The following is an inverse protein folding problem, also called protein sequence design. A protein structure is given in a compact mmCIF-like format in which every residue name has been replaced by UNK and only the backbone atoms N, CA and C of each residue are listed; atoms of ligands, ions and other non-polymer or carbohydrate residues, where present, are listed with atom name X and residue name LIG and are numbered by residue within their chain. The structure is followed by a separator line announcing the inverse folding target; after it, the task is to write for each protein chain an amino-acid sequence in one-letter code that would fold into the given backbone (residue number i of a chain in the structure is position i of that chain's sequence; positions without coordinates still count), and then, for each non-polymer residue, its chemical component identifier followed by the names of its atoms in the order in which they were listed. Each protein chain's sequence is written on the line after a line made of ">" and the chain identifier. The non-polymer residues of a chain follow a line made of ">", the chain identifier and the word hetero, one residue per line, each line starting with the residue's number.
data_IF_218294467613
#
_entry.id   IF_218294467613
#
_cell.length_a   1.000
_cell.length_b   1.000
_cell.length_c   1.000
_cell.angle_alpha   90.00
_cell.angle_beta   90.00
_cell.angle_gamma   90.00
#
_symmetry.space_group_name_H-M   'P 1'
#
loop_
_entity.id
_entity.type
_entity.pdbx_description
1 polymer ?
#
# COMPACT_ATOMS: atom_id res chain seq x y z
N UNK A 1 -0.39 -12.52 -9.16
CA UNK A 1 0.12 -11.76 -8.11
C UNK A 1 -0.04 -13.01 -7.59
N UNK A 2 0.73 -13.27 -6.24
CA UNK A 2 0.43 -14.44 -5.48
C UNK A 2 -0.71 -13.81 -4.33
N UNK A 3 -1.27 -14.65 -3.57
CA UNK A 3 -2.20 -14.19 -2.32
C UNK A 3 -2.44 -15.14 -1.54
N UNK A 4 -1.88 -14.49 -0.13
CA UNK A 4 -1.70 -15.44 1.30
C UNK A 4 -3.02 -14.91 1.55
N UNK A 5 -2.88 -15.59 3.25
CA UNK A 5 -4.08 -15.23 4.22
C UNK A 5 -3.21 -14.23 5.41
N UNK A 6 -3.91 -13.06 6.01
CA UNK A 6 -3.13 -12.53 6.98
C UNK A 6 -3.43 -12.68 7.99
N UNK A 7 -2.11 -14.21 8.45
CA UNK A 7 -1.77 -14.24 9.90
C UNK A 7 -3.41 -15.82 9.81
N UNK A 8 -3.93 -15.31 11.31
CA UNK A 8 -5.07 -16.13 11.63
C UNK A 8 -6.54 -15.67 11.17
N UNK A 9 -6.52 -14.54 10.32
CA UNK A 9 -7.77 -14.09 10.42
C UNK A 9 -8.19 -14.55 8.71
N UNK A 10 -9.29 -14.49 8.15
CA UNK A 10 -10.28 -15.20 6.94
C UNK A 10 -9.80 -14.02 5.78
N UNK A 11 -9.03 -12.79 6.38
CA UNK A 11 -8.69 -11.71 4.84
C UNK A 11 -7.10 -12.40 4.07
N UNK A 12 -7.73 -12.34 3.02
CA UNK A 12 -6.73 -12.90 2.00
C UNK A 12 -6.27 -11.55 1.35
N UNK A 13 -4.70 -11.16 1.28
CA UNK A 13 -3.90 -10.01 0.68
C UNK A 13 -3.30 -10.60 -0.22
N UNK A 14 -3.11 -9.67 -1.33
CA UNK A 14 -1.42 -10.18 -1.99
C UNK A 14 -0.45 -10.35 -1.24
N UNK A 15 0.58 -11.28 -1.38
CA UNK A 15 1.74 -11.36 -0.96
C UNK A 15 2.61 -9.95 -0.20
N UNK A 16 2.45 -9.15 -1.36
CA UNK A 16 3.27 -7.57 -1.28
C UNK A 16 2.53 -6.65 -1.03
N UNK A 17 3.02 -6.12 0.06
CA UNK A 17 2.40 -4.57 0.84
C UNK A 17 2.61 -3.87 0.22
N UNK A 18 2.34 -2.51 -0.63
CA UNK A 18 2.44 -1.33 -0.75
C UNK A 18 2.39 -0.40 0.52
N UNK A 19 3.77 0.36 1.17
CA UNK A 19 4.12 1.06 1.95
C UNK A 19 4.07 2.58 1.80
N UNK A 20 3.19 3.64 2.57
CA UNK A 20 2.85 4.88 2.04
C UNK A 20 3.79 6.11 2.76
N UNK A 21 4.80 5.88 3.72
CA UNK A 21 5.78 6.06 4.70
C UNK A 21 6.07 7.44 3.66
N UNK A 22 6.26 7.58 2.28
CA UNK A 22 6.59 9.17 1.51
C UNK A 22 5.45 9.98 0.91
N UNK A 23 4.65 9.82 1.14
CA UNK A 23 2.98 10.52 0.66
C UNK A 23 3.35 11.83 1.76
N UNK A 24 2.88 12.61 0.99
CA UNK A 24 3.25 13.96 1.80
C UNK A 24 3.89 14.58 1.79
N UNK A 25 5.13 14.09 2.13
CA UNK A 25 6.48 14.59 2.20
C UNK A 25 7.34 14.61 0.48
N UNK A 26 7.99 13.66 0.54
CA UNK A 26 9.09 13.33 -0.69
C UNK A 26 7.95 12.98 -1.88
N UNK A 27 6.68 12.73 -1.67
CA UNK A 27 5.93 12.26 -2.88
C UNK A 27 4.27 13.25 -2.21
N UNK A 28 4.07 14.30 -3.31
CA UNK A 28 3.17 15.44 -3.56
C UNK A 28 1.75 13.77 -3.64
N UNK A 29 0.73 14.98 -3.29
CA UNK A 29 -0.62 14.38 -3.13
C UNK A 29 -0.86 13.42 -4.66
N UNK A 30 -0.59 14.25 -5.50
CA UNK A 30 -0.87 14.04 -7.25
C UNK A 30 0.00 12.93 -7.20
N UNK A 31 1.32 12.33 -7.07
CA UNK A 31 1.92 11.51 -7.16
C UNK A 31 1.98 10.73 -6.25
N UNK A 32 1.61 10.78 -4.80
CA UNK A 32 1.05 9.56 -4.02
C UNK A 32 -0.29 9.16 -4.56
N UNK A 33 -1.11 9.92 -5.32
CA UNK A 33 -2.59 8.74 -6.12
C UNK A 33 -1.27 8.31 -7.26
N UNK A 34 -0.30 9.07 -7.85
CA UNK A 34 -0.26 8.33 -9.35
C UNK A 34 0.47 6.76 -8.52
N UNK A 35 1.09 6.49 -8.03
CA UNK A 35 1.93 5.74 -7.04
C UNK A 35 0.73 4.54 -7.22
N UNK A 36 -0.38 5.08 -5.98
CA UNK A 36 -1.56 3.73 -5.77
C UNK A 36 -1.67 3.50 -7.02
N UNK A 37 -2.52 4.25 -7.86
CA UNK A 37 -2.92 3.75 -9.23
C UNK A 37 -2.31 2.72 -9.95
N UNK A 38 -0.84 2.88 -9.87
CA UNK A 38 0.09 1.99 -10.25
C UNK A 38 0.22 0.22 -9.42
N UNK A 39 0.19 0.50 -8.08
CA UNK A 39 0.44 -0.41 -7.52
C UNK A 39 -1.14 -1.17 -7.68
N UNK A 40 -2.12 -0.93 -7.86
CA UNK A 40 -3.45 -1.36 -7.85
C UNK A 40 -3.24 -2.14 -9.14
N UNK A 41 -3.25 -1.13 -10.35
CA UNK A 41 -3.08 -1.75 -11.67
C UNK A 41 -2.17 -2.84 -11.83
N UNK A 42 -0.77 -2.88 -11.38
CA UNK A 42 -0.13 -4.17 -10.96
C UNK A 42 -1.00 -5.47 -10.36
N UNK A 43 -1.99 -5.08 -9.61
CA UNK A 43 -2.62 -6.24 -8.86
C UNK A 43 -2.60 -6.11 -7.53
N UNK A 44 -1.92 -5.37 -6.67
CA UNK A 44 -1.67 -4.97 -5.14
C UNK A 44 -2.89 -4.31 -4.54
N UNK A 45 -3.43 -5.35 -3.83
CA UNK A 45 -4.74 -4.83 -2.54
C UNK A 45 -4.75 -4.85 -1.01
N UNK A 46 -3.10 -4.57 -0.98
CA UNK A 46 -2.78 -4.58 0.20
C UNK A 46 -1.75 -3.45 0.55
N UNK A 47 -2.43 -2.30 1.65
CA UNK A 47 -1.73 -1.10 1.85
C UNK A 47 -0.94 -0.78 3.28
N UNK A 48 -0.18 -0.08 3.47
CA UNK A 48 0.53 0.38 5.23
C UNK A 48 0.37 1.35 5.05
N UNK A 49 0.18 1.80 6.15
CA UNK A 49 -0.54 3.44 6.49
C UNK A 49 -0.60 3.72 8.31
N UNK A 50 -0.19 4.60 8.97
CA UNK A 50 0.29 5.13 10.15
C UNK A 50 -0.83 6.20 10.06
N UNK A 51 -1.01 6.94 11.56
CA UNK A 51 -1.62 8.23 11.82
C UNK A 51 -0.76 9.03 11.91
N UNK A 52 1.11 8.78 11.90
CA UNK A 52 1.75 9.82 11.82
C UNK A 52 2.88 8.72 10.89
N UNK A 53 3.39 9.53 10.06
CA UNK A 53 4.44 8.62 8.86
C UNK A 53 5.70 9.37 8.22
N UNK A 54 6.01 10.44 8.98
CA UNK A 54 7.14 11.47 9.18
C UNK A 54 7.10 12.07 10.47
N UNK A 55 7.91 12.55 10.71
CA UNK A 55 8.53 13.59 11.49
C UNK A 55 8.98 14.44 10.97
#
# INVERSE_FOLDING_TARGET
>A
MERKRLGRSGIVVTDICMGTMTFGLQADEKTSFEIMDRAHDAGIDFYDAAEMRSE
#
